data_IF_495105657178
#
_entry.id   IF_495105657178
#
_cell.length_a   1.000
_cell.length_b   1.000
_cell.length_c   1.000
_cell.angle_alpha   90.00
_cell.angle_beta   90.00
_cell.angle_gamma   90.00
#
_symmetry.space_group_name_H-M   'P 1'
#
loop_
_entity.id
_entity.type
_entity.pdbx_description
1 polymer ?
#
# COMPACT_ATOMS: atom_id res chain seq x y z
N UNK A 1 -6.70 -4.01 -0.93
CA UNK A 1 -6.59 -5.33 -1.44
C UNK A 1 -5.94 -5.01 -3.02
N UNK A 2 -6.89 -4.73 -3.76
CA UNK A 2 -6.62 -4.26 -5.34
C UNK A 2 -5.67 -4.16 -5.60
N UNK A 3 -5.04 -3.19 -5.57
CA UNK A 3 -3.35 -2.85 -5.94
C UNK A 3 -2.48 -3.96 -5.86
N UNK A 4 -2.79 -4.25 -4.87
CA UNK A 4 -1.58 -5.90 -4.23
C UNK A 4 -2.03 -6.84 -5.39
N UNK A 5 -3.17 -7.01 -5.78
CA UNK A 5 -3.54 -8.25 -6.10
C UNK A 5 -3.42 -8.36 -7.70
N UNK A 6 -2.98 -6.77 -8.36
CA UNK A 6 -2.52 -6.60 -9.58
C UNK A 6 -1.02 -6.88 -9.82
N UNK A 7 -0.09 -6.36 -8.55
CA UNK A 7 1.10 -5.89 -8.50
C UNK A 7 1.90 -5.80 -7.08
N UNK A 8 2.63 -6.62 -6.44
CA UNK A 8 2.98 -5.72 -5.50
C UNK A 8 3.59 -4.30 -5.34
N UNK A 9 4.61 -4.14 -6.08
CA UNK A 9 4.98 -2.79 -6.44
C UNK A 9 3.76 -1.44 -6.77
N UNK A 10 2.81 -1.90 -7.41
CA UNK A 10 1.68 -1.38 -7.43
C UNK A 10 1.25 -0.85 -6.49
N UNK A 11 0.92 -1.82 -5.10
CA UNK A 11 0.27 -1.87 -4.02
C UNK A 11 1.31 -1.06 -2.80
N UNK A 12 2.22 -1.20 -3.16
CA UNK A 12 3.18 -0.24 -2.05
C UNK A 12 3.48 0.71 -2.74
N UNK A 13 3.43 1.38 -4.02
CA UNK A 13 3.38 2.71 -4.33
C UNK A 13 2.02 3.71 -4.15
N UNK A 14 0.76 2.91 -3.83
CA UNK A 14 -0.80 3.01 -4.05
C UNK A 14 -0.72 5.23 -3.10
N UNK A 15 -0.90 5.86 -4.12
CA UNK A 15 -1.20 7.07 -2.97
C UNK A 15 -2.69 7.73 -2.81
N UNK A 16 -3.39 7.25 -4.02
CA UNK A 16 -4.78 7.54 -4.19
C UNK A 16 -5.46 6.72 -5.11
N UNK A 17 -6.60 6.75 -4.44
CA UNK A 17 -7.99 5.59 -5.90
C UNK A 17 -8.87 7.05 -5.96
N UNK A 18 -9.26 7.13 -7.32
CA UNK A 18 -10.31 7.30 -8.19
C UNK A 18 -11.82 5.75 -8.45
N UNK A 19 -12.89 5.78 -7.22
CA UNK A 19 -13.93 4.88 -7.76
C UNK A 19 -14.58 5.73 -8.62
N UNK A 20 -15.12 5.30 -9.94
CA UNK A 20 -16.06 5.83 -10.78
C UNK A 20 -15.51 7.20 -11.08
N UNK A 21 -14.17 7.74 -11.41
CA UNK A 21 -14.22 8.96 -11.50
C UNK A 21 -14.09 9.77 -10.29
N UNK A 22 -14.45 9.44 -9.10
CA UNK A 22 -14.34 9.83 -8.15
C UNK A 22 -13.33 9.93 -6.97
N UNK A 23 -12.48 10.64 -6.11
CA UNK A 23 -11.45 10.33 -5.20
C UNK A 23 -12.01 10.13 -4.69
N UNK A 24 -11.32 8.74 -3.55
CA UNK A 24 -11.65 8.07 -2.61
C UNK A 24 -10.78 7.75 -1.66
N UNK A 25 -10.79 7.65 -0.23
CA UNK A 25 -9.92 7.02 0.53
C UNK A 25 -9.38 6.22 0.24
N UNK A 26 -7.81 5.19 0.07
CA UNK A 26 -7.77 3.59 -0.45
C UNK A 26 -8.36 2.96 0.82
N UNK A 27 -9.23 3.19 1.63
CA UNK A 27 -9.98 2.13 2.94
C UNK A 27 -11.16 1.80 1.56
N UNK A 28 -11.58 2.60 1.19
CA UNK A 28 -12.84 2.18 0.48
C UNK A 28 -13.44 1.03 0.22
N UNK A 29 -14.23 0.33 0.63
CA UNK A 29 -15.04 -1.19 0.26
C UNK A 29 -15.14 -0.94 -1.24
N UNK A 30 -14.40 -1.65 -2.27
CA UNK A 30 -14.79 -1.34 -3.63
C UNK A 30 -16.51 -2.56 -3.59
N UNK A 31 -16.86 -2.35 -5.19
CA UNK A 31 -18.12 -2.83 -5.38
C UNK A 31 -17.90 -3.51 -6.72
N UNK A 32 -18.78 -4.74 -6.89
CA UNK A 32 -18.84 -5.46 -8.29
C UNK A 32 -19.19 -4.20 -9.33
N UNK A 33 -18.71 -4.09 -10.22
CA UNK A 33 -18.08 -3.14 -11.80
C UNK A 33 -17.69 -1.83 -11.27
N UNK A 34 -17.05 -1.64 -10.09
CA UNK A 34 -16.43 -0.09 -10.34
C UNK A 34 -15.24 -0.33 -10.92
N UNK A 35 -15.22 0.66 -11.86
CA UNK A 35 -13.94 1.50 -12.33
C UNK A 35 -13.21 2.14 -11.25
N UNK A 36 -11.67 1.51 -11.38
CA UNK A 36 -10.69 1.81 -10.65
C UNK A 36 -9.87 2.52 -10.99
N UNK A 37 -9.16 3.51 -11.04
CA UNK A 37 -7.48 4.09 -11.05
C UNK A 37 -6.60 4.22 -9.68
N UNK A 38 -5.54 3.76 -9.89
CA UNK A 38 -4.68 4.07 -8.76
C UNK A 38 -3.69 4.95 -9.30
N UNK A 39 -3.56 6.14 -8.86
CA UNK A 39 -2.36 6.95 -8.29
C UNK A 39 -1.36 6.05 -7.42
N UNK A 40 -0.09 6.62 -8.49
CA UNK A 40 1.23 6.06 -7.67
C UNK A 40 2.14 7.31 -7.09
N UNK A 41 3.16 7.11 -6.07
CA UNK A 41 4.05 7.72 -6.34
C UNK A 41 5.80 7.39 -6.56
N UNK A 42 6.33 7.63 -6.78
CA UNK A 42 8.10 7.38 -7.15
C UNK A 42 8.31 6.36 -5.74
N UNK A 43 7.87 7.00 -4.59
CA UNK A 43 8.51 6.44 -3.17
C UNK A 43 7.59 5.44 -2.99
N UNK A 44 7.78 3.84 -2.11
CA UNK A 44 6.48 3.25 -1.83
C UNK A 44 6.29 3.96 -0.33
N UNK A 45 4.69 4.37 -0.27
CA UNK A 45 3.71 5.25 0.81
C UNK A 45 3.88 3.96 1.76
N UNK A 46 3.93 3.45 2.10
CA UNK A 46 2.86 2.41 2.91
C UNK A 46 3.02 2.45 4.39
N UNK A 47 1.90 2.84 5.05
CA UNK A 47 1.80 3.17 6.62
C UNK A 47 1.37 1.75 7.15
N UNK A 48 1.58 1.89 8.69
CA UNK A 48 1.49 0.64 9.55
C UNK A 48 0.21 0.43 10.24
N UNK A 49 -0.68 1.37 9.68
CA UNK A 49 -2.03 1.59 9.60
C UNK A 49 -3.04 0.90 8.61
N UNK A 50 -2.29 0.91 7.56
CA UNK A 50 -2.29 -0.55 6.24
C UNK A 50 -2.87 -1.12 6.55
N UNK A 51 -2.27 -2.43 7.84
CA UNK A 51 -2.99 -3.24 8.60
C UNK A 51 -3.92 -3.88 8.83
N UNK A 52 -5.20 -2.06 9.41
CA UNK A 52 -6.01 -2.46 10.14
C UNK A 52 -6.88 -2.74 9.03
N UNK A 53 -6.96 -1.94 7.78
CA UNK A 53 -7.92 -2.44 6.77
C UNK A 53 -8.05 -3.26 5.57
N UNK A 54 -6.95 -3.76 5.59
CA UNK A 54 -6.16 -4.55 4.56
C UNK A 54 -6.17 -5.90 4.58
N UNK A 55 -7.38 -6.77 4.04
CA UNK A 55 -7.91 -8.18 3.99
C UNK A 55 -7.51 -9.40 3.58
N UNK A 56 -6.68 -8.93 2.51
CA UNK A 56 -6.07 -10.21 1.83
C UNK A 56 -4.66 -10.88 2.20
N UNK A 57 -4.33 -11.98 2.41
CA UNK A 57 -3.14 -12.43 3.05
C UNK A 57 -1.97 -11.84 2.15
N UNK A 58 -1.95 -11.73 0.47
CA UNK A 58 -1.37 -11.14 -0.46
C UNK A 58 -0.91 -9.61 0.54
N UNK A 59 -1.58 -8.61 0.25
CA UNK A 59 -1.53 -7.47 0.85
C UNK A 59 -1.09 -7.26 2.28
N UNK A 60 -1.66 -7.99 2.93
CA UNK A 60 -1.04 -8.37 4.68
C UNK A 60 0.37 -8.19 4.61
N UNK A 61 1.20 -9.39 3.90
CA UNK A 61 2.08 -10.05 3.96
C UNK A 61 3.02 -9.15 3.41
N UNK A 62 2.88 -8.59 2.16
CA UNK A 62 3.99 -7.25 1.40
C UNK A 62 3.92 -6.32 2.38
N UNK A 63 2.89 -5.69 3.08
CA UNK A 63 2.81 -4.98 3.78
C UNK A 63 4.08 -4.81 4.95
N UNK A 64 3.68 -6.07 5.74
CA UNK A 64 4.67 -6.17 6.67
C UNK A 64 6.09 -6.62 6.28
N UNK A 65 6.40 -7.27 4.98
CA UNK A 65 7.52 -7.45 4.26
C UNK A 65 8.70 -5.94 4.39
N UNK A 66 7.60 -4.75 3.97
CA UNK A 66 8.19 -3.52 3.52
C UNK A 66 8.14 -2.65 4.65
N UNK A 67 7.22 -3.15 5.62
CA UNK A 67 7.09 -2.45 7.22
C UNK A 67 8.42 -3.07 7.87
N UNK A 68 8.91 -3.79 8.31
CA UNK A 68 10.30 -4.72 8.69
C UNK A 68 11.16 -4.19 7.92
N UNK A 69 11.19 -4.29 6.87
CA UNK A 69 12.62 -4.30 5.93
C UNK A 69 13.15 -2.00 6.16
N UNK A 70 12.31 -1.43 6.40
CA UNK A 70 12.38 -0.03 6.44
C UNK A 70 12.74 0.06 7.73
N UNK A 71 12.31 -0.80 9.14
CA UNK A 71 12.66 -0.72 10.50
C UNK A 71 14.43 -1.17 10.48
N UNK A 72 14.43 -2.26 9.65
CA UNK A 72 16.30 -2.55 9.48
C UNK A 72 17.22 -1.57 9.01
N UNK A 73 16.58 -1.09 8.06
CA UNK A 73 17.03 0.15 7.39
C UNK A 73 17.71 1.39 8.08
N UNK A 74 16.21 1.92 9.00
CA UNK A 74 16.58 2.74 9.92
C UNK A 74 17.67 2.51 10.97
N UNK A 75 17.34 0.95 11.59
CA UNK A 75 18.53 1.02 12.59
C UNK A 75 19.64 1.07 12.12
N UNK A 76 20.19 -0.03 11.02
CA UNK A 76 21.30 0.01 10.19
C UNK A 76 21.95 1.47 10.09
N UNK A 77 21.19 2.76 9.99
CA UNK A 77 22.14 4.04 9.76
C UNK A 77 22.45 4.49 11.59
N UNK A 78 22.44 4.11 12.12
CA UNK A 78 23.04 4.27 14.17
C UNK A 78 24.34 3.83 14.26
N UNK A 79 25.22 3.64 13.25
CA UNK A 79 26.56 3.00 13.78
C UNK A 79 27.61 3.59 12.94
N UNK A 80 27.62 4.64 12.68
CA UNK A 80 28.47 5.29 11.76
C UNK A 80 28.83 6.33 12.05
N UNK A 81 29.48 6.65 13.74
CA UNK A 81 30.01 8.17 14.56
C UNK A 81 30.49 7.37 15.56
#
# INVERSE_FOLDING_TARGET
>A
DFAFSIHEQLGLHAVRARINGKIRQLKARLMDGDQIDVETAESPTVLPKWLEWAVTPRARNSIRRYLRSKVKQRSGKGKSD
#
